data_IF_729959537762
#
_entry.id   IF_729959537762
#
_cell.length_a   1.000
_cell.length_b   1.000
_cell.length_c   1.000
_cell.angle_alpha   90.00
_cell.angle_beta   90.00
_cell.angle_gamma   90.00
#
_symmetry.space_group_name_H-M   'P 1'
#
loop_
_entity.id
_entity.type
_entity.pdbx_description
1 polymer ?
#
# COMPACT_ATOMS: atom_id res chain seq x y z
N UNK A 1 -8.87 -1.22 -0.66
CA UNK A 1 -8.13 -0.87 -1.79
C UNK A 1 -7.28 0.14 -0.94
N UNK A 2 -7.70 0.69 0.26
CA UNK A 2 -6.48 1.36 0.66
C UNK A 2 -5.22 1.29 1.27
N UNK A 3 -4.72 0.08 1.64
CA UNK A 3 -3.41 -0.20 1.59
C UNK A 3 -2.84 -0.23 0.42
N UNK A 4 -2.99 -0.61 -0.86
CA UNK A 4 -2.83 -0.43 -1.72
C UNK A 4 -2.64 0.90 -2.56
N UNK A 5 -3.44 1.14 -2.51
CA UNK A 5 -3.80 3.18 -3.02
C UNK A 5 -2.14 3.67 -2.17
N UNK A 6 -2.41 3.88 -0.90
CA UNK A 6 -1.40 4.39 -0.05
C UNK A 6 0.35 3.94 -0.62
N UNK A 7 0.19 2.70 -0.60
CA UNK A 7 1.45 2.43 -0.90
C UNK A 7 2.16 2.70 -2.20
N UNK A 8 0.95 2.70 -3.26
CA UNK A 8 1.15 3.07 -4.40
C UNK A 8 1.77 4.51 -4.59
N UNK A 9 0.99 5.40 -4.16
CA UNK A 9 1.41 6.77 -4.05
C UNK A 9 2.46 7.42 -3.16
N UNK A 10 2.59 6.87 -2.07
CA UNK A 10 3.85 6.83 -1.45
C UNK A 10 5.17 6.85 -1.78
N UNK A 11 5.29 5.40 -2.68
CA UNK A 11 6.36 5.19 -4.23
C UNK A 11 6.21 6.56 -5.13
N UNK A 12 4.96 6.74 -5.62
CA UNK A 12 5.23 7.59 -6.42
C UNK A 12 5.51 9.20 -6.28
N UNK A 13 5.23 9.84 -4.95
CA UNK A 13 5.04 10.98 -4.65
C UNK A 13 6.31 10.83 -3.93
N UNK A 14 6.76 10.37 -3.37
CA UNK A 14 7.97 10.03 -2.29
C UNK A 14 7.87 10.96 -1.16
N UNK A 15 7.20 11.32 -0.48
CA UNK A 15 6.49 12.00 0.37
C UNK A 15 7.48 11.10 1.60
N UNK A 16 7.68 9.60 1.80
CA UNK A 16 8.03 9.06 2.77
C UNK A 16 8.49 7.77 2.29
N UNK A 17 8.91 6.46 2.72
CA UNK A 17 9.36 5.30 2.53
C UNK A 17 8.64 4.50 3.13
N UNK A 18 7.57 3.60 2.57
CA UNK A 18 6.58 2.91 3.76
C UNK A 18 7.25 1.86 3.99
N UNK A 19 6.96 1.71 5.54
CA UNK A 19 7.07 0.51 6.62
C UNK A 19 5.74 -0.32 6.80
N UNK A 20 6.02 -1.33 7.36
CA UNK A 20 4.86 -2.32 7.96
C UNK A 20 4.24 -1.53 8.91
N UNK A 21 4.93 -1.10 9.72
CA UNK A 21 3.90 -0.18 10.94
C UNK A 21 3.16 0.64 10.76
N UNK A 22 3.45 1.40 9.65
CA UNK A 22 2.71 2.23 9.26
C UNK A 22 1.25 2.12 8.24
N UNK A 23 1.01 0.85 8.13
CA UNK A 23 -0.08 -0.37 7.51
C UNK A 23 -0.91 -0.84 8.85
N UNK A 24 0.14 -0.89 9.78
CA UNK A 24 -0.79 -2.24 10.95
C UNK A 24 -0.16 -3.58 10.85
N UNK A 25 0.51 -3.76 9.98
CA UNK A 25 1.23 -5.07 9.61
C UNK A 25 2.38 -5.53 9.95
N UNK A 26 2.73 -6.58 9.91
CA UNK A 26 3.38 -7.31 10.35
C UNK A 26 4.84 -7.33 9.39
N UNK A 27 6.02 -7.28 9.37
CA UNK A 27 6.89 -7.38 8.41
C UNK A 27 6.54 -8.03 7.18
N UNK A 28 6.52 -9.42 7.74
CA UNK A 28 6.10 -10.33 6.54
C UNK A 28 5.01 -10.40 5.60
N UNK A 29 4.28 -9.80 6.46
CA UNK A 29 2.66 -9.61 5.68
C UNK A 29 3.00 -8.38 4.33
N UNK A 30 4.07 -7.02 4.94
CA UNK A 30 4.27 -6.35 4.20
C UNK A 30 5.13 -6.76 3.33
N UNK A 31 6.19 -7.28 3.40
CA UNK A 31 7.06 -8.25 2.19
C UNK A 31 6.03 -8.80 1.33
N UNK A 32 5.46 -9.65 1.51
CA UNK A 32 4.25 -10.25 0.80
C UNK A 32 3.45 -9.43 -0.01
N UNK A 33 3.00 -8.38 0.78
CA UNK A 33 2.11 -7.35 -0.78
C UNK A 33 2.89 -6.69 -1.21
N UNK A 34 4.38 -6.09 -0.65
CA UNK A 34 5.56 -5.59 -1.54
C UNK A 34 5.53 -6.61 -2.96
N UNK A 35 6.15 -7.89 -2.90
CA UNK A 35 6.03 -9.03 -3.94
C UNK A 35 5.09 -9.11 -4.17
N UNK A 36 3.60 -9.04 -4.23
CA UNK A 36 2.49 -9.31 -4.61
C UNK A 36 1.79 -8.12 -5.25
N UNK A 37 2.29 -6.56 -5.18
CA UNK A 37 2.60 -5.70 -6.36
C UNK A 37 3.37 -5.84 -7.75
N UNK A 38 4.68 -6.01 -7.14
CA UNK A 38 5.43 -6.39 -7.71
C UNK A 38 4.97 -7.66 -9.01
N UNK A 39 4.70 -8.49 -8.15
CA UNK A 39 4.02 -9.97 -9.54
C UNK A 39 2.88 -9.70 -10.35
N UNK A 40 2.48 -8.24 -9.80
CA UNK A 40 1.24 -7.97 -10.56
C UNK A 40 1.49 -7.10 -11.58
N UNK A 41 2.53 -6.58 -11.51
CA UNK A 41 3.38 -5.39 -12.48
C UNK A 41 2.73 -4.26 -11.99
N UNK A 42 2.64 -3.58 -11.09
CA UNK A 42 2.54 -2.21 -10.18
C UNK A 42 3.61 -1.04 -9.76
N UNK A 43 4.54 -2.45 -9.53
CA UNK A 43 5.93 -1.75 -8.93
C UNK A 43 6.94 -2.92 -9.25
N UNK A 44 8.00 -1.87 -9.89
CA UNK A 44 9.38 -2.02 -10.44
C UNK A 44 10.30 -2.07 -9.37
N UNK A 45 11.71 -2.27 -9.97
CA UNK A 45 12.65 -2.07 -8.76
C UNK A 45 12.90 -2.05 -7.52
N UNK A 46 12.41 -2.94 -7.10
CA UNK A 46 12.05 -2.95 -5.69
C UNK A 46 13.54 -3.78 -5.29
N UNK A 47 14.43 -3.27 -4.43
CA UNK A 47 16.12 -3.74 -4.09
C UNK A 47 15.78 -5.13 -2.71
N UNK A 48 15.79 -6.25 -3.36
CA UNK A 48 16.36 -7.64 -2.47
C UNK A 48 17.93 -7.78 -2.42
N UNK A 49 18.25 -7.93 -1.09
CA UNK A 49 19.59 -8.34 -0.82
C UNK A 49 19.49 -8.98 0.41
N UNK A 50 19.47 -10.34 0.85
CA UNK A 50 19.44 -12.11 1.90
C UNK A 50 17.91 -11.09 1.78
N UNK A 51 17.75 -11.33 3.56
CA UNK A 51 16.80 -11.16 4.33
C UNK A 51 15.96 -9.77 4.20
N UNK A 52 16.37 -8.90 3.80
CA UNK A 52 16.12 -7.52 3.58
C UNK A 52 15.81 -6.62 1.96
N UNK A 53 14.81 -5.96 1.94
CA UNK A 53 14.44 -5.10 1.04
C UNK A 53 14.17 -3.88 0.95
N UNK A 54 13.85 -3.19 0.31
CA UNK A 54 14.72 -1.99 0.25
C UNK A 54 13.24 -1.18 -1.19
N UNK A 55 12.25 -0.33 -0.46
CA UNK A 55 11.25 0.39 -1.49
C UNK A 55 11.96 1.94 -2.39
N UNK A 56 13.18 2.04 -1.68
CA UNK A 56 13.85 3.93 -2.32
C UNK A 56 14.48 3.36 -3.54
N UNK A 57 14.17 2.24 -4.61
CA UNK A 57 15.12 2.66 -5.33
C UNK A 57 13.48 2.28 -6.59
N UNK A 58 12.53 1.61 -5.62
CA UNK A 58 11.29 1.37 -6.73
C UNK A 58 10.48 2.68 -7.16
N UNK A 59 10.03 1.70 -8.43
CA UNK A 59 9.15 2.90 -9.21
C UNK A 59 7.70 2.04 -10.02
N UNK A 60 6.82 3.20 -9.95
CA UNK A 60 5.50 3.14 -10.44
C UNK A 60 5.71 2.05 -12.08
N UNK A 61 4.73 1.29 -12.54
CA UNK A 61 4.74 0.96 -13.67
C UNK A 61 3.19 1.81 -13.69
N UNK A 62 3.42 2.27 -15.69
CA UNK A 62 1.77 2.79 -15.92
C UNK A 62 0.62 2.50 -15.45
N UNK A 63 0.47 0.74 -15.71
CA UNK A 63 -0.54 0.40 -14.88
C UNK A 63 -0.90 0.56 -13.17
N UNK A 64 0.00 0.79 -12.73
CA UNK A 64 -0.14 1.68 -11.24
C UNK A 64 -0.80 2.88 -11.00
N UNK A 65 0.08 3.82 -12.27
CA UNK A 65 -0.42 5.16 -12.02
C UNK A 65 -2.22 4.73 -12.50
N UNK A 66 -2.40 4.35 -13.70
CA UNK A 66 -3.49 4.23 -13.44
C UNK A 66 -4.77 3.81 -12.69
N UNK A 67 -4.12 3.12 -11.95
CA UNK A 67 -5.03 2.48 -10.70
C UNK A 67 -5.10 3.57 -9.37
N UNK A 68 -3.78 4.40 -9.88
CA UNK A 68 -3.69 5.43 -8.75
C UNK A 68 -5.02 6.83 -9.14
N UNK A 69 -5.59 6.88 -10.58
CA UNK A 69 -6.32 7.98 -10.88
C UNK A 69 -7.52 7.32 -10.74
N UNK A 70 -7.59 5.74 -11.16
CA UNK A 70 -8.85 5.66 -10.75
C UNK A 70 -9.30 5.54 -9.49
N UNK A 71 -8.83 5.80 -8.45
CA UNK A 71 -8.68 5.74 -7.64
C UNK A 71 -8.41 6.17 -6.64
N UNK A 72 -8.62 8.11 -7.46
CA UNK A 72 -8.14 9.25 -7.01
C UNK A 72 -9.13 9.87 -5.72
N UNK A 73 -10.35 9.53 -5.80
CA UNK A 73 -11.26 9.82 -4.55
C UNK A 73 -10.77 9.27 -3.75
N UNK A 74 -9.74 8.56 -2.94
CA UNK A 74 -9.16 8.36 -1.94
C UNK A 74 -8.25 9.67 -1.02
N UNK A 75 -7.85 10.23 -2.30
CA UNK A 75 -6.98 12.14 -1.98
C UNK A 75 -7.28 12.72 -0.72
N UNK A 76 -8.83 12.71 -1.22
CA UNK A 76 -9.93 13.35 0.16
C UNK A 76 -9.94 13.52 1.18
N UNK A 77 -9.73 12.05 1.77
CA UNK A 77 -9.87 11.57 3.53
C UNK A 77 -8.43 11.11 4.11
N UNK A 78 -7.26 11.13 2.55
CA UNK A 78 -5.84 10.30 3.01
C UNK A 78 -5.25 11.01 4.11
N UNK A 79 -4.54 10.29 5.03
CA UNK A 79 -4.37 11.26 6.45
C UNK A 79 -3.17 11.51 6.32
N UNK A 80 -2.42 12.36 7.17
CA UNK A 80 -0.75 11.84 7.44
C UNK A 80 -0.40 10.98 7.86
N UNK A 81 0.96 10.41 7.29
CA UNK A 81 1.59 8.91 8.35
C UNK A 81 1.08 8.03 9.53
N UNK A 82 1.13 9.03 10.27
CA UNK A 82 0.52 8.87 11.56
C UNK A 82 -0.96 8.25 12.12
N UNK A 83 -1.50 9.04 10.85
CA UNK A 83 -3.17 8.45 10.71
C UNK A 83 -3.59 7.16 9.61
N UNK A 84 -2.33 6.96 8.68
CA UNK A 84 -2.50 5.39 7.53
C UNK A 84 -2.92 4.31 8.25
N UNK A 85 -2.63 3.76 9.31
CA UNK A 85 -3.09 2.98 10.05
C UNK A 85 -4.39 2.67 10.43
N UNK A 86 -4.91 3.57 11.44
CA UNK A 86 -6.68 3.90 11.43
C UNK A 86 -7.24 4.23 10.19
N UNK A 87 -6.94 4.96 8.89
CA UNK A 87 -7.66 5.03 7.69
C UNK A 87 -7.87 3.95 6.87
N UNK A 88 -6.98 2.76 7.19
CA UNK A 88 -6.85 1.63 6.64
C UNK A 88 -7.80 0.62 7.05
N UNK A 89 -8.18 0.88 8.50
CA UNK A 89 -8.50 -0.22 9.43
C UNK A 89 -10.61 -0.04 9.56
N UNK A 90 -10.52 0.87 9.00
CA UNK A 90 -11.74 1.26 8.61
C UNK A 90 -12.16 0.28 7.10
N UNK A 91 -11.13 0.19 6.19
CA UNK A 91 -12.19 -1.04 5.45
C UNK A 91 -12.11 -1.95 5.95
N UNK A 92 -11.47 -2.55 6.83
CA UNK A 92 -11.35 -3.71 7.66
C UNK A 92 -12.72 -4.28 8.16
N UNK A 93 -13.15 -3.55 9.49
CA UNK A 93 -14.28 -3.14 9.68
C UNK A 93 -15.66 -3.01 9.09
N UNK A 94 -15.30 -2.39 7.72
CA UNK A 94 -16.37 -2.46 7.44
C UNK A 94 -16.94 -3.76 6.81
N UNK A 95 -15.72 -4.61 6.10
CA UNK A 95 -15.69 -6.02 5.56
C UNK A 95 -15.89 -7.15 6.47
N UNK A 96 -15.70 -6.79 7.94
CA UNK A 96 -15.77 -7.68 9.06
C UNK A 96 -17.38 -7.48 9.57
N UNK A 97 -17.94 -6.57 9.48
CA UNK A 97 -19.23 -6.47 9.48
C UNK A 97 -20.37 -6.77 8.34
N UNK A 98 -19.55 -7.22 7.14
CA UNK A 98 -20.71 -7.55 6.37
C UNK A 98 -20.82 -9.22 6.27
N UNK A 99 -20.27 -9.55 7.45
CA UNK A 99 -20.02 -11.17 7.09
C UNK A 99 -20.85 -11.93 7.83
N UNK A 100 -21.70 -10.96 8.40
CA UNK A 100 -23.18 -11.93 9.70
C UNK A 100 -24.24 -11.20 8.81
N UNK A 101 -24.25 -11.23 7.29
CA UNK A 101 -25.74 -11.43 7.05
C UNK A 101 -25.89 -12.60 5.72
N UNK A 102 -25.87 -14.41 5.58
CA UNK A 102 -26.47 -15.16 5.07
C UNK A 102 -27.09 -15.97 5.95
#
# INVERSE_FOLDING_TARGET
MRVGYSVLKEIHEKAFTPSASDYGLTQIEFENFILFLEQKGYVERVLRVNERFSLNPARLTAKAIDLLEENKHYIESYPERSGLKAWIQVEKELYSNGAEAE
#
